data_IF_855570883628
#
_entry.id   IF_855570883628
#
_cell.length_a   1.000
_cell.length_b   1.000
_cell.length_c   1.000
_cell.angle_alpha   90.00
_cell.angle_beta   90.00
_cell.angle_gamma   90.00
#
_symmetry.space_group_name_H-M   'P 1'
#
loop_
_entity.id
_entity.type
_entity.pdbx_description
1 polymer ?
#
# COMPACT_ATOMS: atom_id res chain seq x y z
N UNK A 1 -11.63 -1.96 24.12
CA UNK A 1 -12.06 -1.71 22.68
C UNK A 1 -11.06 -2.75 21.59
N UNK A 2 -12.18 -3.54 21.06
CA UNK A 2 -10.90 -4.22 20.21
C UNK A 2 -10.83 -3.08 18.64
N UNK A 3 -9.53 -3.20 18.34
CA UNK A 3 -9.28 -2.44 16.94
C UNK A 3 -9.01 -3.58 15.84
N UNK A 4 -9.95 -3.34 15.47
CA UNK A 4 -10.22 -4.28 14.04
C UNK A 4 -8.93 -4.42 12.88
N UNK A 5 -8.46 -5.50 12.91
CA UNK A 5 -6.93 -6.20 12.40
C UNK A 5 -7.63 -5.43 11.02
N UNK A 6 -6.42 -4.39 10.70
CA UNK A 6 -6.37 -3.55 9.59
C UNK A 6 -5.09 -4.30 8.58
N UNK A 7 -5.46 -4.93 7.45
CA UNK A 7 -4.77 -5.11 5.93
C UNK A 7 -4.76 -4.29 5.03
N UNK A 8 -3.32 -4.08 4.90
CA UNK A 8 -3.47 -3.18 3.17
C UNK A 8 -2.25 -3.78 2.50
N UNK A 9 -2.68 -3.74 1.34
CA UNK A 9 -1.33 -4.10 -0.22
C UNK A 9 -0.63 -2.92 -0.37
N UNK A 10 0.63 -2.27 -0.24
CA UNK A 10 1.65 -1.69 -0.81
C UNK A 10 1.76 -1.73 -2.21
N UNK A 11 1.53 -0.81 -3.63
CA UNK A 11 1.74 -1.09 -4.39
C UNK A 11 2.25 0.65 -5.22
N UNK A 12 3.25 0.00 -6.14
CA UNK A 12 3.80 0.82 -7.69
C UNK A 12 2.39 2.20 -7.97
N UNK A 13 2.52 3.33 -8.10
CA UNK A 13 1.70 3.76 -9.17
C UNK A 13 2.51 3.40 -10.58
N UNK A 14 1.52 3.15 -11.42
CA UNK A 14 2.14 2.42 -12.34
C UNK A 14 2.11 3.79 -13.71
N UNK A 15 3.19 4.49 -14.07
CA UNK A 15 2.55 5.48 -14.93
C UNK A 15 2.24 4.91 -15.82
N UNK A 16 1.43 6.15 -16.74
CA UNK A 16 0.24 6.19 -17.84
C UNK A 16 0.86 5.08 -19.24
N UNK A 17 1.60 4.41 -19.39
CA UNK A 17 2.35 4.08 -20.20
C UNK A 17 2.30 2.49 -20.69
N UNK A 18 1.96 2.04 -19.25
CA UNK A 18 1.79 0.58 -19.33
C UNK A 18 0.39 -0.14 -19.34
N UNK A 19 -0.43 -0.76 -19.60
CA UNK A 19 -2.20 -1.06 -19.79
C UNK A 19 -1.94 -2.48 -19.39
N UNK A 20 -2.03 -2.14 -17.85
CA UNK A 20 -2.23 -3.42 -16.49
C UNK A 20 -3.19 -2.21 -15.53
N UNK A 21 -3.56 -1.25 -16.11
CA UNK A 21 -4.42 -0.53 -15.21
C UNK A 21 -5.95 -1.11 -14.95
N UNK A 22 -6.43 -1.98 -16.05
CA UNK A 22 -7.23 -2.59 -16.49
C UNK A 22 -7.57 -3.43 -15.61
N UNK A 23 -7.19 -4.04 -14.59
CA UNK A 23 -7.41 -5.21 -13.78
C UNK A 23 -7.16 -4.44 -12.11
N UNK A 24 -6.77 -3.42 -12.05
CA UNK A 24 -6.70 -2.97 -11.22
C UNK A 24 -7.68 -1.74 -10.66
N UNK A 25 -8.18 -1.32 -11.63
CA UNK A 25 -9.10 -0.12 -11.17
C UNK A 25 -10.81 -1.08 -10.66
N UNK A 26 -11.02 -2.28 -11.27
CA UNK A 26 -12.07 -3.49 -10.82
C UNK A 26 -11.53 -3.91 -8.97
N UNK A 27 -10.55 -4.07 -8.86
CA UNK A 27 -9.79 -4.39 -7.70
C UNK A 27 -10.00 -3.20 -6.59
N UNK A 28 -9.52 -1.92 -7.29
CA UNK A 28 -9.27 -0.69 -6.05
C UNK A 28 -10.85 -0.62 -5.86
N UNK A 29 -11.85 -0.58 -6.56
CA UNK A 29 -13.13 -0.29 -6.37
C UNK A 29 -13.91 -0.79 -5.51
N UNK A 30 -13.28 -2.63 -5.57
CA UNK A 30 -13.98 -3.52 -4.47
C UNK A 30 -13.73 -3.80 -3.54
N UNK A 31 -12.08 -3.34 -3.15
CA UNK A 31 -11.54 -3.42 -2.00
C UNK A 31 -10.64 -1.97 -1.46
N UNK A 32 -10.99 -1.90 -0.13
CA UNK A 32 -10.24 -0.55 0.37
C UNK A 32 -9.08 -0.95 0.71
N UNK A 33 -8.20 -1.60 0.62
CA UNK A 33 -7.11 -2.40 1.19
C UNK A 33 -5.85 -2.00 0.46
N UNK A 34 -5.61 -1.01 -0.43
CA UNK A 34 -4.59 -0.89 -1.63
C UNK A 34 -3.99 0.46 -0.98
N UNK A 35 -3.00 0.45 -0.61
CA UNK A 35 -2.06 1.81 -0.34
C UNK A 35 -0.77 1.87 -1.83
N UNK A 36 -1.18 3.04 -2.72
CA UNK A 36 -0.65 3.17 -4.03
C UNK A 36 0.58 4.18 -3.95
N UNK A 37 1.69 3.89 -4.21
CA UNK A 37 3.17 5.50 -4.01
C UNK A 37 3.71 5.93 -5.24
N UNK A 38 4.05 6.84 -5.78
CA UNK A 38 4.62 7.19 -6.74
C UNK A 38 6.09 6.72 -6.56
N UNK A 39 6.34 5.59 -7.02
CA UNK A 39 7.59 4.49 -6.83
C UNK A 39 7.79 3.33 -8.16
N UNK A 40 8.97 3.40 -7.94
CA UNK A 40 8.86 1.72 -9.17
C UNK A 40 8.79 0.51 -8.31
N UNK A 41 8.12 -0.32 -8.50
CA UNK A 41 8.37 -1.51 -7.39
C UNK A 41 9.04 -2.50 -7.82
N UNK A 42 10.64 -2.14 -7.62
CA UNK A 42 11.17 -2.82 -7.83
C UNK A 42 12.41 -3.47 -6.54
N UNK A 43 12.47 -4.89 -7.24
CA UNK A 43 13.26 -5.28 -5.16
C UNK A 43 14.20 -4.38 -4.98
N UNK A 44 15.22 -3.22 -5.54
CA UNK A 44 15.72 -2.66 -5.48
C UNK A 44 15.59 -1.27 -4.51
N UNK A 45 14.12 -1.23 -4.64
CA UNK A 45 13.28 -0.56 -4.04
C UNK A 45 12.65 -0.60 -2.85
N UNK A 46 12.82 -1.64 -2.10
CA UNK A 46 12.22 -2.67 -1.30
C UNK A 46 12.40 -1.58 0.23
N UNK A 47 13.38 -1.11 0.56
CA UNK A 47 13.17 -0.16 1.18
C UNK A 47 12.79 1.67 1.36
N UNK A 48 12.58 1.68 -0.21
CA UNK A 48 11.93 3.01 -0.39
C UNK A 48 10.30 2.44 0.25
N UNK A 49 9.89 1.63 -0.43
CA UNK A 49 8.74 0.56 -0.06
C UNK A 49 7.95 0.74 1.65
N UNK A 50 9.19 0.18 2.01
CA UNK A 50 8.96 0.01 3.46
C UNK A 50 8.66 0.97 4.19
N UNK A 51 9.09 2.74 3.51
CA UNK A 51 9.97 3.91 4.73
C UNK A 51 8.29 4.62 4.14
N UNK A 52 8.31 4.27 3.20
CA UNK A 52 6.40 4.67 2.51
C UNK A 52 5.27 4.59 3.16
N UNK A 53 5.79 3.28 3.53
CA UNK A 53 4.52 2.31 4.47
C UNK A 53 4.28 3.06 5.71
N UNK A 54 5.57 2.66 6.08
CA UNK A 54 5.52 3.65 7.61
C UNK A 54 5.06 4.56 7.81
N UNK A 55 5.34 5.39 7.23
CA UNK A 55 5.19 7.08 6.68
C UNK A 55 3.29 7.01 7.10
N UNK A 56 2.65 6.40 6.20
CA UNK A 56 1.34 6.28 6.07
C UNK A 56 0.91 6.26 7.19
N UNK A 57 1.37 4.55 7.74
CA UNK A 57 0.74 4.33 8.42
C UNK A 57 1.08 4.94 9.80
N UNK A 58 1.63 5.34 9.97
CA UNK A 58 1.69 6.53 11.64
C UNK A 58 0.57 7.64 11.32
N UNK A 59 0.44 7.79 9.61
CA UNK A 59 -0.50 8.97 9.59
C UNK A 59 -2.08 8.49 9.59
N UNK A 60 -1.76 7.52 9.07
CA UNK A 60 -3.30 6.72 8.89
C UNK A 60 -4.20 5.56 10.19
N UNK A 61 -3.02 5.14 11.04
CA UNK A 61 -3.12 4.13 11.84
C UNK A 61 -2.85 4.85 12.99
N UNK A 62 -2.83 5.45 14.23
CA UNK A 62 -2.17 6.07 15.16
C UNK A 62 -2.62 5.42 16.14
N UNK A 63 -3.77 4.24 16.26
CA UNK A 63 -3.78 3.89 17.59
C UNK A 63 -3.15 2.38 17.36
N UNK A 64 -2.69 2.18 16.20
CA UNK A 64 -1.80 0.66 15.84
C UNK A 64 -0.15 0.48 17.08
N UNK A 65 -0.52 -0.67 17.79
CA UNK A 65 0.47 -0.95 18.66
C UNK A 65 1.95 -1.79 18.33
N UNK A 66 1.22 -2.64 16.93
CA UNK A 66 1.80 -3.62 16.66
C UNK A 66 1.85 -3.42 14.92
N UNK A 67 2.59 -3.79 13.91
CA UNK A 67 2.65 -3.80 12.28
C UNK A 67 3.42 -5.10 12.08
N UNK A 68 2.79 -5.58 10.98
CA UNK A 68 3.57 -7.32 10.62
C UNK A 68 3.81 -7.02 9.17
N UNK A 69 4.61 -6.94 8.53
CA UNK A 69 5.30 -7.62 7.17
C UNK A 69 5.39 -8.75 7.02
N UNK A 70 4.91 -9.03 5.90
CA UNK A 70 5.14 -10.52 5.21
C UNK A 70 5.86 -10.42 4.30
#
# INVERSE_FOLDING_TARGET
THVPEQRSTVSELKPSTFNSETDLIPEISSFDDIIQFDMIDSYKNLTRKMILSLQWLVKSCTEAKFILKV
#
